data_IF_280200121496
#
_entry.id   IF_280200121496
#
_cell.length_a   1.000
_cell.length_b   1.000
_cell.length_c   1.000
_cell.angle_alpha   90.00
_cell.angle_beta   90.00
_cell.angle_gamma   90.00
#
_symmetry.space_group_name_H-M   'P 1'
#
loop_
_entity.id
_entity.type
_entity.pdbx_description
1 polymer ?
#
# COMPACT_ATOMS: atom_id res chain seq x y z
N UNK A 1 -5.12 16.58 -27.59
CA UNK A 1 -5.41 15.15 -26.66
C UNK A 1 -5.69 15.40 -25.85
N UNK A 2 -7.37 15.16 -25.46
CA UNK A 2 -8.35 15.38 -24.20
C UNK A 2 -8.50 13.73 -23.90
N UNK A 3 -7.69 13.41 -22.67
CA UNK A 3 -8.12 12.19 -21.82
C UNK A 3 -9.61 12.42 -21.44
N UNK A 4 -10.31 11.88 -21.99
CA UNK A 4 -11.57 11.31 -21.17
C UNK A 4 -11.31 10.44 -20.14
N UNK A 5 -11.60 10.84 -19.09
CA UNK A 5 -11.34 10.29 -17.43
C UNK A 5 -12.40 9.08 -17.67
N UNK A 6 -12.03 8.19 -17.48
CA UNK A 6 -12.80 6.74 -17.64
C UNK A 6 -13.36 6.80 -16.47
N UNK A 7 -15.24 7.04 -16.21
CA UNK A 7 -15.82 7.07 -14.87
C UNK A 7 -15.52 5.08 -14.02
N UNK A 8 -14.86 5.65 -12.97
CA UNK A 8 -14.36 4.54 -12.05
C UNK A 8 -15.63 3.76 -11.73
N UNK A 9 -15.71 2.61 -12.44
CA UNK A 9 -16.85 1.06 -12.31
C UNK A 9 -16.46 0.78 -10.35
N UNK A 10 -17.93 0.81 -10.00
CA UNK A 10 -18.32 0.65 -8.91
C UNK A 10 -17.62 -1.22 -9.06
N UNK A 11 -16.61 -1.65 -7.84
CA UNK A 11 -15.92 -3.30 -8.28
C UNK A 11 -17.11 -3.76 -6.73
N UNK A 12 -17.42 -4.76 -6.54
CA UNK A 12 -18.21 -5.59 -5.54
C UNK A 12 -16.49 -5.85 -4.51
N UNK A 13 -16.61 -5.62 -3.16
CA UNK A 13 -15.97 -6.78 -2.48
C UNK A 13 -16.56 -7.51 -1.21
N UNK A 14 -15.83 -8.34 -1.47
CA UNK A 14 -16.15 -9.76 -0.81
C UNK A 14 -15.34 -9.45 0.38
N UNK A 15 -16.27 -9.81 1.95
CA UNK A 15 -15.99 -9.88 3.19
C UNK A 15 -16.45 -11.00 3.45
N UNK A 16 -16.38 -11.58 4.37
CA UNK A 16 -17.09 -12.58 5.48
C UNK A 16 -17.98 -12.01 6.22
N UNK A 17 -18.99 -13.09 6.37
CA UNK A 17 -20.24 -12.57 7.11
C UNK A 17 -20.06 -11.87 8.21
N UNK A 18 -19.48 -12.58 9.11
CA UNK A 18 -19.31 -11.34 10.33
C UNK A 18 -19.17 -9.92 9.99
N UNK A 19 -18.25 -9.67 9.10
CA UNK A 19 -17.73 -8.46 8.78
C UNK A 19 -18.69 -7.44 7.90
N UNK A 20 -19.78 -8.76 7.25
CA UNK A 20 -20.76 -7.61 6.62
C UNK A 20 -21.89 -7.01 7.73
N UNK A 21 -21.56 -8.19 8.70
CA UNK A 21 -23.01 -7.89 9.88
C UNK A 21 -22.41 -6.14 10.89
N UNK A 22 -21.47 -6.40 10.90
CA UNK A 22 -20.65 -5.24 11.26
C UNK A 22 -21.01 -4.19 10.28
N UNK A 23 -20.28 -3.85 9.06
CA UNK A 23 -20.62 -2.80 8.14
C UNK A 23 -22.19 -2.32 8.14
N UNK A 24 -23.00 -3.74 8.38
CA UNK A 24 -24.43 -3.55 8.20
C UNK A 24 -25.12 -2.50 9.32
N UNK A 25 -24.61 -2.73 10.56
CA UNK A 25 -25.46 -2.21 11.90
C UNK A 25 -24.27 -1.10 11.92
N UNK A 26 -23.15 -0.98 11.31
CA UNK A 26 -22.32 0.29 11.77
C UNK A 26 -22.61 1.46 10.25
N UNK A 27 -23.04 1.07 9.32
CA UNK A 27 -24.59 1.62 8.45
C UNK A 27 -24.99 2.27 8.91
N UNK A 28 -25.58 1.71 9.48
CA UNK A 28 -27.29 1.64 9.58
C UNK A 28 -27.55 2.94 10.94
N UNK A 29 -26.53 2.27 12.17
CA UNK A 29 -26.62 3.35 13.03
C UNK A 29 -25.86 5.02 12.90
N UNK A 30 -25.14 5.07 12.32
CA UNK A 30 -24.68 6.44 11.82
C UNK A 30 -25.69 6.72 10.35
N UNK A 31 -26.46 6.68 10.16
CA UNK A 31 -27.29 7.04 8.47
C UNK A 31 -26.54 7.35 7.55
N UNK A 32 -25.66 6.40 7.52
CA UNK A 32 -24.36 5.84 6.11
C UNK A 32 -24.97 4.91 5.03
N UNK A 33 -24.82 4.86 4.04
CA UNK A 33 -24.75 3.61 2.91
C UNK A 33 -23.33 2.23 3.82
N UNK A 34 -23.44 1.45 3.27
CA UNK A 34 -22.48 0.49 3.73
C UNK A 34 -21.34 0.95 3.06
N UNK A 35 -21.10 1.43 1.58
CA UNK A 35 -20.82 1.73 0.69
C UNK A 35 -19.99 3.02 1.28
N UNK A 36 -20.15 4.13 2.07
CA UNK A 36 -19.87 5.32 2.43
C UNK A 36 -19.02 4.80 4.01
N UNK A 37 -19.61 3.93 4.74
CA UNK A 37 -18.98 3.82 5.62
C UNK A 37 -17.70 2.80 5.43
N UNK A 38 -17.73 1.69 4.23
CA UNK A 38 -16.51 1.41 4.33
C UNK A 38 -15.40 2.19 3.34
N UNK A 39 -15.97 3.39 2.76
CA UNK A 39 -15.09 4.36 2.32
C UNK A 39 -14.43 5.13 2.95
N UNK A 40 -15.25 5.34 4.10
CA UNK A 40 -14.44 6.27 5.42
C UNK A 40 -13.31 5.35 5.98
N UNK A 41 -14.05 4.23 6.43
CA UNK A 41 -13.22 3.48 7.22
C UNK A 41 -11.99 3.26 6.24
N UNK A 42 -11.33 2.92 4.98
CA UNK A 42 -10.56 2.56 4.41
C UNK A 42 -9.48 4.11 4.71
N UNK A 43 -10.11 5.36 4.54
CA UNK A 43 -9.42 6.40 4.52
C UNK A 43 -8.85 6.40 5.46
N UNK A 44 -9.52 6.48 6.58
CA UNK A 44 -8.88 6.30 8.19
C UNK A 44 -8.05 5.46 8.76
N UNK A 45 -8.39 4.23 8.33
CA UNK A 45 -7.50 2.92 8.47
C UNK A 45 -5.97 3.25 8.08
N UNK A 46 -5.72 3.19 6.70
CA UNK A 46 -4.83 3.93 5.89
C UNK A 46 -4.18 5.35 6.01
N UNK A 47 -4.82 6.18 6.79
CA UNK A 47 -4.07 7.44 7.26
C UNK A 47 -3.70 7.31 8.88
N UNK A 48 -4.13 6.43 9.53
CA UNK A 48 -3.10 5.65 10.34
C UNK A 48 -2.18 4.92 10.37
N UNK A 49 -2.36 4.63 9.28
CA UNK A 49 -0.71 3.42 8.93
C UNK A 49 -0.15 3.81 8.02
N UNK A 50 -0.29 5.10 7.57
CA UNK A 50 0.68 5.79 6.64
C UNK A 50 2.52 5.81 6.69
N UNK A 51 2.64 5.79 7.90
CA UNK A 51 3.69 5.31 8.07
C UNK A 51 4.78 4.12 7.77
N UNK A 52 4.02 3.53 8.11
CA UNK A 52 3.90 1.97 7.88
C UNK A 52 4.22 1.91 6.22
N UNK A 53 3.08 2.18 5.56
CA UNK A 53 3.00 2.42 4.13
C UNK A 53 4.13 3.27 3.53
N UNK A 54 4.56 4.12 3.65
CA UNK A 54 5.40 4.96 3.33
C UNK A 54 7.01 4.03 3.62
N UNK A 55 7.23 3.11 4.82
CA UNK A 55 8.24 2.56 5.11
C UNK A 55 8.40 1.29 4.02
N UNK A 56 6.99 0.73 3.73
CA UNK A 56 6.84 -0.76 2.92
C UNK A 56 7.24 0.09 1.03
N UNK A 57 6.53 1.03 0.93
CA UNK A 57 6.94 1.15 -0.23
C UNK A 57 8.63 2.09 -0.55
N UNK A 58 8.98 2.85 0.10
CA UNK A 58 10.35 3.20 0.33
C UNK A 58 11.40 1.60 0.24
N UNK A 59 10.76 0.47 1.18
CA UNK A 59 11.63 -0.70 0.47
C UNK A 59 11.02 -1.22 -0.93
N UNK A 60 10.29 -1.16 -1.10
CA UNK A 60 9.80 -1.53 -2.51
C UNK A 60 10.08 -0.86 -3.54
N UNK A 61 10.50 0.51 -3.66
CA UNK A 61 11.23 1.23 -4.41
C UNK A 61 12.56 0.86 -4.86
N UNK A 62 13.60 0.65 -3.63
CA UNK A 62 15.11 0.19 -3.60
C UNK A 62 15.30 -1.27 -4.24
N UNK A 63 13.82 -2.51 -3.72
CA UNK A 63 14.23 -3.26 -4.24
C UNK A 63 13.94 -3.13 -6.36
N UNK A 64 13.17 -1.85 -6.60
CA UNK A 64 12.97 -2.05 -7.94
C UNK A 64 14.08 -0.44 -8.63
N UNK A 65 14.55 0.02 -7.87
CA UNK A 65 15.67 0.95 -8.81
C UNK A 65 16.66 0.73 -9.33
N UNK A 66 16.70 -0.77 -9.65
CA UNK A 66 17.54 -1.01 -10.87
C UNK A 66 19.39 -1.08 -10.88
N UNK A 67 19.86 -0.55 -9.81
CA UNK A 67 20.90 0.02 -9.52
C UNK A 67 21.39 -1.39 -9.59
N UNK A 68 22.87 -1.51 -10.00
CA UNK A 68 23.46 -3.12 -9.58
C UNK A 68 24.33 -2.96 -8.09
N UNK A 69 23.99 -1.94 -7.05
CA UNK A 69 24.05 -1.90 -5.60
C UNK A 69 23.44 -2.97 -5.14
N UNK A 70 21.41 -2.41 -5.52
CA UNK A 70 20.42 -2.93 -5.45
C UNK A 70 20.31 -4.45 -5.51
N UNK A 71 20.72 -4.69 -6.61
CA UNK A 71 20.65 -6.72 -7.41
C UNK A 71 21.81 -7.51 -6.02
N UNK A 72 23.15 -6.50 -6.12
CA UNK A 72 24.07 -7.00 -4.87
C UNK A 72 23.74 -7.07 -3.60
N UNK A 73 23.08 -6.10 -3.10
CA UNK A 73 22.58 -6.38 -1.74
C UNK A 73 21.06 -7.50 -1.99
N UNK A 74 20.10 -7.53 -2.74
CA UNK A 74 18.92 -8.88 -3.35
C UNK A 74 19.97 -9.94 -3.46
N UNK A 75 21.04 -10.41 -4.06
CA UNK A 75 21.81 -11.45 -4.28
C UNK A 75 22.60 -12.23 -2.86
N UNK A 76 23.06 -10.94 -2.27
CA UNK A 76 24.01 -11.20 -1.24
C UNK A 76 23.45 -11.58 0.39
N UNK A 77 22.15 -10.95 0.50
CA UNK A 77 21.53 -10.42 1.69
C UNK A 77 22.23 -9.53 2.76
N UNK A 78 23.19 -8.42 1.79
CA UNK A 78 24.18 -7.80 3.16
C UNK A 78 23.15 -6.29 3.17
N UNK A 79 23.53 -5.52 4.11
CA UNK A 79 22.61 -4.08 3.41
C UNK A 79 23.49 -3.18 2.90
N UNK A 80 23.14 -1.87 2.69
CA UNK A 80 24.04 -1.09 1.75
C UNK A 80 25.10 -0.61 2.80
N UNK A 81 25.30 -0.22 3.63
CA UNK A 81 26.47 -0.45 4.82
C UNK A 81 27.63 -1.36 4.83
N UNK A 82 27.19 -2.73 4.62
CA UNK A 82 27.93 -4.00 4.53
C UNK A 82 28.22 -3.87 2.87
N UNK A 83 27.88 -3.39 2.21
CA UNK A 83 28.56 -3.61 0.67
C UNK A 83 29.50 -2.47 0.37
N UNK A 84 29.18 -1.21 1.29
CA UNK A 84 30.25 -0.11 1.34
C UNK A 84 31.34 -0.35 2.25
N UNK A 85 31.11 -1.32 3.02
CA UNK A 85 32.28 -1.61 3.94
C UNK A 85 33.49 -2.53 3.17
N UNK A 86 32.76 -3.19 2.22
CA UNK A 86 33.72 -4.54 1.46
C UNK A 86 34.03 -4.03 0.16
N UNK A 87 33.82 -2.29 0.34
CA UNK A 87 34.74 -1.57 -0.98
C UNK A 87 33.72 -1.27 -1.80
N UNK A 88 32.59 -1.06 -1.76
CA UNK A 88 31.27 0.15 -2.63
C UNK A 88 31.23 -1.07 -3.62
N UNK A 89 30.20 -0.18 -4.46
CA UNK A 89 29.86 -0.17 -5.92
C UNK A 89 29.69 1.50 -6.40
N UNK A 90 31.35 1.48 -7.38
CA UNK A 90 31.10 2.67 -8.09
C UNK A 90 30.16 2.38 -9.52
N UNK A 91 28.95 3.54 -8.97
CA UNK A 91 28.15 3.68 -10.78
C UNK A 91 28.63 4.38 -11.00
#
# INVERSE_FOLDING_TARGET
>A
MTTTAKTARQAPLKVDPETDQLISQGAHFLGLTKKDLVAEAVRVYLERRREDLRAGMAEALQVLDGSLKSDVMSLTGLTAEEVDAVGGIDE
#
